data_IF_437922567087
#
_entry.id   IF_437922567087
#
_cell.length_a   1.000
_cell.length_b   1.000
_cell.length_c   1.000
_cell.angle_alpha   90.00
_cell.angle_beta   90.00
_cell.angle_gamma   90.00
#
_symmetry.space_group_name_H-M   'P 1'
#
loop_
_entity.id
_entity.type
_entity.pdbx_description
1 polymer ?
#
# COMPACT_ATOMS: atom_id res chain seq x y z
N UNK A 1 4.64 13.00 -5.75
CA UNK A 1 4.15 14.31 -5.09
C UNK A 1 4.59 15.65 -5.70
N UNK A 2 3.94 16.73 -5.77
CA UNK A 2 3.96 18.17 -6.14
C UNK A 2 4.86 18.77 -4.70
N UNK A 3 5.94 19.50 -4.60
CA UNK A 3 6.21 20.12 -3.62
C UNK A 3 7.33 21.72 -4.02
N UNK A 4 6.10 22.43 -3.76
CA UNK A 4 6.81 24.13 -4.07
C UNK A 4 6.67 24.15 -5.44
N UNK A 5 5.82 23.75 -6.06
CA UNK A 5 5.76 23.34 -7.69
C UNK A 5 6.79 22.80 -8.81
N UNK A 6 7.85 22.30 -7.68
CA UNK A 6 8.62 20.23 -8.28
C UNK A 6 7.72 19.38 -8.43
N UNK A 7 7.83 18.34 -8.99
CA UNK A 7 7.60 17.12 -9.00
C UNK A 7 8.51 16.18 -8.61
N UNK A 8 8.17 14.98 -7.49
CA UNK A 8 9.18 14.21 -7.25
C UNK A 8 8.78 12.74 -7.03
N UNK A 9 9.34 12.06 -7.22
CA UNK A 9 8.83 10.12 -7.36
C UNK A 9 9.42 9.75 -5.74
N UNK A 10 8.77 9.04 -5.52
CA UNK A 10 9.07 8.18 -3.62
C UNK A 10 9.20 7.09 -4.02
N UNK A 11 9.68 6.47 -4.36
CA UNK A 11 10.32 5.01 -4.48
C UNK A 11 10.59 3.90 -3.23
N UNK A 12 9.87 3.03 -2.99
CA UNK A 12 10.49 1.76 -2.40
C UNK A 12 11.16 0.92 -3.02
N UNK A 13 11.93 0.18 -1.89
CA UNK A 13 12.95 -1.25 -2.96
C UNK A 13 13.06 -1.93 -2.02
N UNK A 14 12.11 -2.77 -1.29
CA UNK A 14 12.33 -4.37 -0.83
C UNK A 14 13.12 -5.44 -0.65
N UNK A 15 13.80 -5.80 -1.66
CA UNK A 15 14.24 -6.62 -1.32
C UNK A 15 15.63 -6.74 -1.48
N UNK A 16 16.36 -6.37 -2.48
CA UNK A 16 18.01 -6.06 -2.10
C UNK A 16 18.43 -4.86 -1.75
N UNK A 17 17.70 -3.54 -2.09
CA UNK A 17 17.96 -2.58 -1.87
C UNK A 17 17.62 -2.18 -0.14
N UNK A 18 16.57 -2.84 0.32
CA UNK A 18 15.75 -2.86 1.35
C UNK A 18 16.10 -0.98 2.19
N UNK A 19 15.25 -0.69 1.37
CA UNK A 19 15.27 1.24 1.32
C UNK A 19 14.47 2.11 0.58
N UNK A 20 14.25 3.11 0.63
CA UNK A 20 13.66 4.38 0.38
C UNK A 20 13.68 5.53 -0.35
N UNK A 21 13.81 6.21 -0.99
CA UNK A 21 14.13 7.19 -2.09
C UNK A 21 13.35 8.35 -1.87
N UNK A 22 13.93 9.61 -2.23
CA UNK A 22 12.23 10.72 -2.96
C UNK A 22 14.17 11.05 -4.11
N UNK A 23 13.11 10.64 -5.35
CA UNK A 23 13.66 11.14 -6.85
C UNK A 23 13.26 12.52 -7.42
N UNK A 24 13.89 12.82 -8.22
CA UNK A 24 13.57 14.11 -9.09
C UNK A 24 12.42 13.60 -9.92
N UNK A 25 11.81 14.07 -10.89
CA UNK A 25 10.88 13.77 -11.84
C UNK A 25 11.53 13.23 -12.89
N UNK A 26 12.97 13.36 -13.09
CA UNK A 26 13.85 12.96 -14.19
C UNK A 26 14.70 11.46 -13.33
N UNK A 27 14.08 11.36 -12.51
CA UNK A 27 14.91 9.84 -11.88
C UNK A 27 16.33 10.43 -10.78
N UNK A 28 16.59 11.29 -10.39
CA UNK A 28 18.13 11.86 -9.89
C UNK A 28 17.60 11.52 -8.29
N UNK A 29 18.82 11.21 -7.88
CA UNK A 29 18.68 10.52 -6.27
C UNK A 29 19.06 12.19 -5.63
N UNK A 30 17.38 12.70 -4.76
CA UNK A 30 17.67 13.35 -3.97
C UNK A 30 18.32 13.17 -2.40
N UNK A 31 17.02 12.23 -2.10
CA UNK A 31 17.59 11.30 -1.17
C UNK A 31 17.81 9.74 -1.20
N UNK A 32 18.37 9.14 -0.58
CA UNK A 32 18.11 7.50 -0.02
C UNK A 32 18.30 7.13 1.23
N UNK A 33 17.69 6.55 2.35
CA UNK A 33 17.21 5.82 3.38
C UNK A 33 16.93 4.88 3.71
N UNK A 34 17.33 3.88 4.40
CA UNK A 34 17.78 2.77 4.77
C UNK A 34 16.77 2.35 6.41
N UNK A 35 16.97 1.29 7.18
CA UNK A 35 16.28 1.05 8.40
C UNK A 35 16.16 2.31 9.04
N UNK A 36 15.01 2.69 9.66
CA UNK A 36 15.33 3.70 11.16
C UNK A 36 15.62 3.01 12.28
N UNK A 37 17.29 2.63 12.72
CA UNK A 37 17.57 2.29 13.70
C UNK A 37 17.26 2.51 15.14
N UNK A 38 16.80 3.65 15.14
CA UNK A 38 16.32 4.31 16.31
C UNK A 38 14.90 4.10 16.56
N UNK A 39 14.23 3.18 15.27
CA UNK A 39 12.88 2.90 16.18
C UNK A 39 13.08 1.25 16.90
N UNK A 40 14.30 0.76 16.58
CA UNK A 40 14.78 -0.14 17.23
C UNK A 40 13.82 -1.57 16.77
N UNK A 41 14.52 -2.98 17.18
CA UNK A 41 14.04 -4.16 16.69
C UNK A 41 14.33 -4.55 15.26
N UNK A 42 15.69 -4.06 14.14
CA UNK A 42 16.25 -3.95 13.19
C UNK A 42 17.52 -4.72 13.20
N UNK A 43 17.86 -6.03 12.87
CA UNK A 43 19.49 -6.05 13.05
C UNK A 43 19.99 -5.12 12.92
N UNK A 44 21.52 -5.90 13.20
CA UNK A 44 22.97 -4.62 13.00
C UNK A 44 22.62 -5.30 11.43
N UNK A 45 23.03 -3.62 10.92
CA UNK A 45 23.49 -3.60 9.37
C UNK A 45 22.53 -3.62 8.41
N UNK A 46 20.79 -3.32 8.88
CA UNK A 46 19.53 -2.72 8.26
C UNK A 46 19.87 -1.44 7.28
N UNK A 47 20.56 -0.56 8.14
CA UNK A 47 20.86 0.70 7.92
C UNK A 47 21.71 0.80 6.74
N UNK A 48 22.89 -0.14 6.52
CA UNK A 48 23.58 0.31 5.24
C UNK A 48 23.56 -0.74 4.17
N UNK A 49 24.57 -0.35 3.39
CA UNK A 49 24.77 -1.64 1.83
C UNK A 49 26.07 -1.85 1.66
N UNK A 50 26.25 -3.22 1.14
CA UNK A 50 25.46 -3.88 1.09
C UNK A 50 25.13 -5.20 1.72
N UNK A 51 23.96 -5.71 1.41
CA UNK A 51 23.30 -6.65 2.46
C UNK A 51 23.29 -7.86 1.50
N UNK A 52 24.01 -8.76 1.94
CA UNK A 52 24.10 -10.61 1.29
C UNK A 52 23.30 -11.84 1.88
N UNK A 53 22.46 -11.74 3.01
CA UNK A 53 21.43 -12.63 3.80
C UNK A 53 20.20 -12.34 3.28
N UNK A 54 19.23 -13.46 3.70
CA UNK A 54 17.83 -13.87 3.76
C UNK A 54 17.15 -12.66 3.92
N UNK A 55 16.76 -11.44 3.18
CA UNK A 55 15.59 -10.36 3.56
C UNK A 55 14.64 -10.21 4.40
N UNK A 56 14.14 -11.98 4.52
CA UNK A 56 12.75 -12.36 5.05
C UNK A 56 13.03 -12.32 6.66
N UNK A 57 12.19 -11.48 7.48
CA UNK A 57 12.20 -11.67 8.92
C UNK A 57 11.44 -10.40 9.31
N UNK A 58 11.51 -10.22 11.00
CA UNK A 58 10.49 -8.98 11.35
C UNK A 58 11.60 -8.58 12.27
N UNK A 59 12.97 -8.17 11.70
CA UNK A 59 13.65 -8.11 12.37
C UNK A 59 14.45 -7.02 11.33
N UNK A 60 14.15 -7.24 9.93
CA UNK A 60 14.63 -7.03 8.52
C UNK A 60 13.50 -5.73 8.15
N UNK A 61 14.17 -4.55 7.45
CA UNK A 61 13.69 -3.44 6.78
C UNK A 61 13.63 -3.83 5.28
N UNK A 62 11.79 -3.87 5.26
CA UNK A 62 11.42 -4.53 3.50
C UNK A 62 10.12 -2.89 3.38
N UNK A 63 10.25 -1.81 2.74
CA UNK A 63 9.67 -0.37 2.50
C UNK A 63 8.18 -1.33 1.52
N UNK A 64 7.16 -0.75 1.72
CA UNK A 64 6.22 -1.59 0.41
C UNK A 64 5.72 -0.04 -0.05
N UNK A 65 4.96 0.60 0.60
CA UNK A 65 4.34 2.36 0.16
C UNK A 65 4.19 3.75 1.14
N UNK A 66 4.02 4.61 0.63
CA UNK A 66 3.54 5.66 0.98
C UNK A 66 2.58 6.46 1.46
N UNK A 67 2.63 7.06 2.47
CA UNK A 67 1.23 8.45 2.28
C UNK A 67 1.61 9.77 2.70
N UNK A 68 1.16 10.66 2.28
CA UNK A 68 2.00 11.77 2.20
C UNK A 68 0.97 12.48 3.45
N UNK A 69 1.74 13.10 4.20
CA UNK A 69 0.96 13.82 5.52
C UNK A 69 0.67 15.14 5.43
N UNK A 70 -0.17 16.01 5.80
CA UNK A 70 -0.52 17.06 5.78
C UNK A 70 0.54 18.24 5.73
N UNK A 71 1.46 17.90 7.08
CA UNK A 71 2.66 18.43 7.49
C UNK A 71 3.60 18.55 6.50
N UNK A 72 3.69 17.73 5.12
CA UNK A 72 4.99 18.20 4.75
C UNK A 72 5.79 16.82 4.67
N UNK A 73 5.74 16.18 5.39
CA UNK A 73 6.12 14.81 5.51
C UNK A 73 4.94 13.52 5.17
N UNK A 74 5.74 12.40 5.78
CA UNK A 74 5.25 11.27 5.09
C UNK A 74 5.11 9.62 6.00
N UNK A 75 4.07 8.84 6.37
CA UNK A 75 4.20 7.63 6.72
C UNK A 75 4.72 6.61 5.45
N UNK A 76 5.32 5.38 6.17
CA UNK A 76 5.93 4.64 4.85
C UNK A 76 5.45 3.34 5.72
N UNK A 77 5.07 2.34 5.19
CA UNK A 77 4.98 0.67 5.70
C UNK A 77 6.34 -0.14 5.68
N UNK A 78 6.33 -0.56 6.31
CA UNK A 78 7.38 -1.52 6.83
C UNK A 78 6.56 -3.12 6.06
N UNK A 79 5.70 -3.04 5.07
CA UNK A 79 4.79 -4.47 5.08
C UNK A 79 5.70 -5.52 4.88
N UNK A 80 6.68 -5.80 4.44
CA UNK A 80 7.25 -7.25 4.22
C UNK A 80 8.46 -7.32 5.92
N UNK A 81 9.14 -6.30 6.17
CA UNK A 81 9.68 -5.99 6.91
C UNK A 81 9.38 -6.68 8.37
N UNK A 82 9.57 -5.49 9.16
CA UNK A 82 8.96 -5.46 10.83
C UNK A 82 7.32 -5.52 10.93
N UNK A 83 6.66 -4.97 9.50
CA UNK A 83 5.26 -4.64 10.13
C UNK A 83 4.68 -3.64 10.85
N UNK A 84 5.44 -2.46 10.55
CA UNK A 84 5.35 -0.92 11.38
C UNK A 84 5.12 -0.23 10.27
N UNK A 85 4.61 1.16 10.79
CA UNK A 85 4.35 1.91 10.09
C UNK A 85 5.40 2.90 10.52
N UNK A 86 5.85 3.75 10.10
CA UNK A 86 6.81 4.49 10.21
C UNK A 86 6.56 5.89 9.61
N UNK A 87 6.74 7.14 10.84
CA UNK A 87 6.64 8.69 10.52
C UNK A 87 7.52 9.38 10.18
N UNK A 88 7.99 9.86 9.11
CA UNK A 88 9.00 10.75 8.96
C UNK A 88 8.78 12.00 8.58
N UNK A 89 9.35 12.92 9.10
CA UNK A 89 9.64 14.64 8.38
C UNK A 89 9.63 14.81 6.90
N UNK A 90 9.61 15.93 6.33
CA UNK A 90 9.73 16.43 4.62
C UNK A 90 10.83 15.82 4.45
N UNK A 91 12.03 15.75 5.09
CA UNK A 91 13.26 15.58 4.94
C UNK A 91 13.92 14.41 4.64
N UNK A 92 12.72 13.43 5.66
CA UNK A 92 13.15 12.01 5.59
C UNK A 92 13.70 11.18 6.82
N UNK A 93 13.83 12.27 8.07
CA UNK A 93 14.11 11.89 9.24
C UNK A 93 13.34 11.45 9.75
N UNK A 94 13.28 10.52 10.59
CA UNK A 94 12.51 9.27 11.18
C UNK A 94 11.99 9.80 12.94
N UNK A 95 10.94 10.04 12.60
CA UNK A 95 9.84 10.83 14.07
C UNK A 95 9.41 9.49 15.23
N UNK A 96 8.90 8.78 14.35
CA UNK A 96 7.99 7.95 15.11
C UNK A 96 7.71 6.40 14.60
N UNK A 97 6.98 5.38 15.25
CA UNK A 97 6.14 4.16 14.42
C UNK A 97 5.06 3.72 15.30
N UNK A 98 4.44 3.35 14.44
CA UNK A 98 3.11 2.65 15.39
C UNK A 98 2.66 1.12 14.90
N UNK A 99 1.93 0.41 15.04
CA UNK A 99 1.50 -1.03 14.97
C UNK A 99 3.09 -1.97 15.11
N UNK A 100 2.21 -3.19 15.26
CA UNK A 100 2.64 -4.64 15.48
C UNK A 100 2.33 -5.63 14.29
N UNK A 101 3.11 -6.65 14.46
CA UNK A 101 2.98 -7.79 13.66
C UNK A 101 1.61 -8.64 14.54
N UNK A 102 0.87 -8.73 13.92
CA UNK A 102 -0.91 -9.84 14.35
C UNK A 102 -0.23 -11.39 14.87
N UNK A 103 -0.92 -11.20 16.17
CA UNK A 103 -1.26 -12.73 16.83
C UNK A 103 -2.29 -13.32 16.00
N UNK A 104 -3.08 -14.53 16.16
CA UNK A 104 -4.13 -14.81 15.65
C UNK A 104 -5.32 -14.38 15.79
N UNK A 105 -5.36 -13.29 17.74
CA UNK A 105 -6.17 -12.42 17.26
C UNK A 105 -6.54 -11.49 16.65
N UNK A 106 -5.53 -11.09 15.90
CA UNK A 106 -6.22 -9.59 14.88
C UNK A 106 -6.41 -8.85 15.42
N UNK A 107 -5.47 -8.05 16.75
CA UNK A 107 -6.37 -7.08 17.47
C UNK A 107 -6.05 -5.87 17.04
N UNK A 108 -6.66 -4.82 17.00
CA UNK A 108 -6.37 -3.55 16.24
C UNK A 108 -4.90 -2.73 16.33
N UNK A 109 -4.36 -2.27 15.65
CA UNK A 109 -3.11 -1.35 15.49
C UNK A 109 -2.32 -3.46 15.21
N UNK A 110 -2.19 -3.99 15.19
CA UNK A 110 -1.40 -5.17 14.86
C UNK A 110 -1.64 -5.44 13.17
N UNK A 111 -1.02 -6.08 12.23
CA UNK A 111 -0.77 -6.19 10.82
C UNK A 111 -0.18 -7.53 10.70
N UNK A 112 -0.64 -7.96 9.48
CA UNK A 112 0.00 -8.96 8.85
C UNK A 112 0.34 -8.44 7.07
N UNK A 113 1.48 -7.91 6.73
CA UNK A 113 1.58 -7.39 5.72
C UNK A 113 0.93 -6.43 5.62
N UNK A 114 1.09 -5.50 6.25
CA UNK A 114 0.91 -4.07 6.22
C UNK A 114 1.12 -3.42 4.72
N UNK A 115 0.44 -3.32 3.52
CA UNK A 115 1.24 -3.08 2.23
C UNK A 115 0.72 -1.89 1.68
N UNK A 116 -0.45 -1.38 1.25
CA UNK A 116 -1.05 -0.02 0.69
C UNK A 116 -1.09 0.66 1.92
N UNK A 117 -1.13 2.12 1.81
CA UNK A 117 -1.15 3.22 2.92
C UNK A 117 -1.59 4.84 2.03
N UNK A 118 -2.77 4.96 2.37
CA UNK A 118 -3.20 6.45 2.25
C UNK A 118 -3.79 7.74 3.24
N UNK A 119 -3.97 8.64 3.30
CA UNK A 119 -4.69 9.54 3.33
C UNK A 119 -5.59 9.55 3.21
N UNK A 120 -6.69 8.69 4.30
CA UNK A 120 -8.18 8.91 4.22
C UNK A 120 -8.88 10.44 4.83
N UNK A 121 -9.09 11.83 3.25
CA UNK A 121 -9.40 12.99 4.02
C UNK A 121 -11.11 12.58 3.81
N UNK A 122 -11.62 11.76 3.58
CA UNK A 122 -13.03 11.34 3.37
C UNK A 122 -13.84 12.06 4.26
N UNK A 123 -13.42 12.28 5.89
CA UNK A 123 -14.49 12.61 6.57
C UNK A 123 -13.98 13.83 7.20
N UNK A 124 -14.43 13.95 8.50
CA UNK A 124 -14.24 15.67 9.26
C UNK A 124 -12.65 15.99 9.47
N UNK A 125 -11.87 14.61 9.84
CA UNK A 125 -10.33 15.01 9.88
C UNK A 125 -9.74 13.87 9.43
N UNK A 126 -8.48 14.33 8.49
CA UNK A 126 -7.80 12.93 7.84
C UNK A 126 -7.18 12.21 8.74
N UNK A 127 -7.09 10.46 8.31
CA UNK A 127 -6.37 9.70 8.74
C UNK A 127 -5.69 8.84 8.15
N UNK A 128 -5.14 7.90 8.58
CA UNK A 128 -4.33 7.27 8.14
C UNK A 128 -4.78 5.62 7.78
N UNK A 129 -5.20 5.65 6.58
CA UNK A 129 -5.57 4.29 6.24
C UNK A 129 -4.46 3.18 5.71
N UNK A 130 -4.36 1.88 6.08
CA UNK A 130 -3.88 1.01 5.79
C UNK A 130 -4.09 -0.25 5.40
N UNK A 131 -3.73 -0.76 4.16
CA UNK A 131 -4.17 -2.14 4.00
C UNK A 131 -3.43 -3.45 4.45
N UNK A 132 -4.06 -3.97 5.23
CA UNK A 132 -3.65 -4.92 6.26
C UNK A 132 -4.02 -6.34 5.85
N UNK A 133 -3.11 -6.56 4.61
CA UNK A 133 -3.47 -7.75 3.20
C UNK A 133 -3.58 -8.69 3.59
N UNK A 134 -2.72 -9.41 4.44
CA UNK A 134 -3.08 -11.45 4.53
C UNK A 134 -4.14 -11.08 5.63
N UNK A 135 -4.60 -9.79 6.75
CA UNK A 135 -5.79 -10.05 7.67
C UNK A 135 -7.25 -9.80 7.19
N UNK A 136 -6.83 -9.59 5.80
CA UNK A 136 -7.95 -9.56 4.57
C UNK A 136 -8.62 -7.87 4.95
N UNK A 137 -8.37 -6.63 5.49
CA UNK A 137 -8.91 -5.86 6.26
C UNK A 137 -8.64 -4.41 5.78
N UNK A 138 -8.73 -3.04 6.23
CA UNK A 138 -8.55 -1.93 6.05
C UNK A 138 -8.15 -1.69 7.83
N UNK A 139 -7.25 -1.07 7.97
CA UNK A 139 -7.39 -0.49 9.69
C UNK A 139 -6.94 0.99 9.12
N UNK A 140 -7.89 1.88 10.40
CA UNK A 140 -7.80 3.29 10.02
C UNK A 140 -7.01 3.72 11.56
N UNK A 141 -6.17 4.83 11.59
CA UNK A 141 -5.18 5.59 12.23
C UNK A 141 -5.79 6.61 12.62
N UNK A 142 -4.97 7.85 13.54
CA UNK A 142 -5.34 8.77 13.32
C UNK A 142 -3.98 9.10 12.73
N UNK A 143 -3.72 10.71 12.72
CA UNK A 143 -2.05 10.82 12.33
C UNK A 143 -0.88 11.10 13.35
N UNK A 144 -1.20 10.93 14.46
CA UNK A 144 -0.71 10.41 15.67
C UNK A 144 -0.49 8.81 15.80
N UNK A 145 -1.13 7.73 14.95
CA UNK A 145 -0.95 6.71 14.74
C UNK A 145 -1.92 5.85 16.01
N UNK A 146 -2.76 6.49 16.51
CA UNK A 146 -3.66 6.04 17.38
C UNK A 146 -4.62 5.04 16.50
N UNK A 147 -4.88 3.78 16.82
CA UNK A 147 -5.86 3.17 16.28
C UNK A 147 -7.39 3.86 16.65
N UNK A 148 -8.82 3.70 15.29
CA UNK A 148 -9.72 4.74 15.29
C UNK A 148 -10.93 3.23 15.18
N UNK A 149 -10.47 2.81 13.88
CA UNK A 149 -11.76 1.79 13.24
C UNK A 149 -10.98 0.53 12.28
N UNK A 150 -11.60 -0.64 12.08
CA UNK A 150 -11.05 -1.24 11.23
C UNK A 150 -12.32 -1.56 10.05
N UNK A 151 -12.47 -2.41 8.65
CA UNK A 151 -13.47 -2.72 7.62
C UNK A 151 -12.67 -4.14 7.81
N UNK A 152 -13.04 -5.31 8.16
CA UNK A 152 -13.02 -6.59 7.78
C UNK A 152 -13.59 -7.05 6.25
N UNK A 153 -13.61 -8.37 5.62
CA UNK A 153 -13.94 -9.45 4.86
C UNK A 153 -13.54 -8.59 3.46
N UNK A 154 -12.32 -8.02 3.25
CA UNK A 154 -11.57 -7.98 1.87
C UNK A 154 -10.60 -9.02 2.25
N UNK A 155 -10.56 -9.18 0.54
CA UNK A 155 -9.96 -10.67 0.12
C UNK A 155 -8.41 -10.53 0.22
N UNK A 156 -7.60 -9.63 -0.12
CA UNK A 156 -6.33 -9.42 -0.21
C UNK A 156 -5.91 -8.06 -0.66
N UNK A 157 -6.30 -7.08 0.27
CA UNK A 157 -6.12 -5.58 -0.19
C UNK A 157 -4.80 -5.25 -0.05
N UNK A 158 -4.20 -4.62 -1.42
CA UNK A 158 -2.65 -4.67 -2.07
C UNK A 158 -2.53 -2.85 -1.48
N UNK A 159 -3.85 -1.99 -1.87
CA UNK A 159 -3.50 -0.32 -1.65
C UNK A 159 -4.58 0.13 -1.12
N UNK A 160 -4.74 1.59 -1.34
CA UNK A 160 -5.91 2.09 -1.54
C UNK A 160 -5.89 3.72 -2.03
N UNK A 161 -6.83 3.98 -3.04
CA UNK A 161 -6.33 5.38 -3.14
C UNK A 161 -8.17 6.12 -3.07
N UNK A 162 -7.88 7.43 -2.92
CA UNK A 162 -8.90 8.19 -2.68
C UNK A 162 -9.08 9.53 -3.11
N UNK A 163 -10.30 9.30 -3.79
CA UNK A 163 -11.20 10.80 -4.45
C UNK A 163 -12.56 10.98 -4.04
N UNK A 164 -12.49 12.34 -3.86
CA UNK A 164 -13.75 12.75 -3.15
C UNK A 164 -14.04 12.33 -2.06
N UNK A 165 -15.45 11.46 -2.29
CA UNK A 165 -15.89 10.18 -1.10
C UNK A 165 -15.73 9.05 -1.29
N UNK A 166 -14.81 8.70 -2.20
CA UNK A 166 -14.87 7.19 -2.70
C UNK A 166 -13.18 6.78 -1.67
N UNK A 167 -13.49 5.69 -1.51
CA UNK A 167 -11.88 4.87 -1.59
C UNK A 167 -11.64 3.98 -2.58
N UNK A 168 -11.13 3.52 -3.17
CA UNK A 168 -10.79 2.71 -4.17
C UNK A 168 -9.62 1.36 -3.39
N UNK A 169 -10.10 0.30 -3.62
CA UNK A 169 -9.24 -0.76 -3.02
C UNK A 169 -9.04 -1.66 -4.28
N UNK A 170 -7.75 -1.93 -4.67
CA UNK A 170 -7.35 -3.57 -5.60
C UNK A 170 -7.17 -4.40 -4.69
N UNK A 171 -7.84 -5.12 -4.89
CA UNK A 171 -7.65 -6.85 -3.88
C UNK A 171 -7.16 -7.75 -4.84
N UNK A 172 -6.13 -8.09 -4.48
CA UNK A 172 -5.64 -9.25 -5.29
C UNK A 172 -5.46 -10.22 -5.77
N UNK A 173 -7.29 -10.60 -5.03
CA UNK A 173 -8.13 -11.62 -5.51
C UNK A 173 -9.03 -11.11 -6.28
N UNK A 174 -8.45 -10.59 -7.49
CA UNK A 174 -9.40 -10.45 -8.93
C UNK A 174 -10.07 -9.44 -8.78
N UNK A 175 -10.57 -8.64 -7.90
CA UNK A 175 -11.54 -7.47 -7.92
C UNK A 175 -10.72 -6.22 -7.80
N UNK A 176 -11.23 -5.05 -7.60
CA UNK A 176 -11.64 -3.84 -7.33
C UNK A 176 -12.77 -3.18 -6.21
N UNK A 177 -12.41 -2.83 -5.10
CA UNK A 177 -13.75 -2.72 -4.08
C UNK A 177 -13.50 -1.08 -4.47
N UNK A 178 -14.90 -0.46 -4.30
CA UNK A 178 -15.18 0.74 -3.63
C UNK A 178 -15.93 0.71 -2.61
N UNK A 179 -15.13 1.93 -1.70
CA UNK A 179 -16.09 1.77 -0.45
C UNK A 179 -16.67 3.52 -0.37
N UNK A 180 -17.76 4.32 0.06
CA UNK A 180 -18.00 5.25 0.50
C UNK A 180 -17.22 6.08 1.47
N UNK A 181 -17.86 7.46 2.02
CA UNK A 181 -16.91 8.30 3.28
C UNK A 181 -17.20 7.54 4.00
N UNK A 182 -18.63 6.48 4.63
CA UNK A 182 -18.81 5.85 5.82
C UNK A 182 -18.36 4.55 6.44
N UNK A 183 -17.14 4.46 4.93
CA UNK A 183 -16.35 2.95 4.83
C UNK A 183 -17.33 1.71 4.80
N UNK A 184 -18.81 1.99 3.98
CA UNK A 184 -19.39 0.83 3.15
C UNK A 184 -18.86 0.56 1.79
N UNK A 185 -18.65 -0.33 1.86
CA UNK A 185 -19.11 -1.06 0.61
C UNK A 185 -20.07 -0.69 -0.55
N UNK A 186 -19.36 0.21 -1.53
CA UNK A 186 -20.40 0.30 -2.83
C UNK A 186 -20.45 -0.41 -3.84
N UNK A 187 -19.91 -1.12 -3.97
CA UNK A 187 -19.53 -2.06 -5.24
C UNK A 187 -18.24 -2.87 -5.54
N UNK A 188 -18.27 -4.05 -6.22
CA UNK A 188 -16.73 -4.58 -6.58
C UNK A 188 -17.13 -4.23 -8.22
N UNK A 189 -15.82 -3.75 -9.06
CA UNK A 189 -15.73 -3.83 -10.00
C UNK A 189 -14.55 -5.21 -10.45
N UNK A 190 -15.08 -5.22 -11.87
CA UNK A 190 -14.60 -6.68 -12.39
C UNK A 190 -13.84 -7.83 -11.77
N UNK A 191 -15.19 -8.20 -10.82
CA UNK A 191 -15.29 -9.30 -9.68
C UNK A 191 -14.86 -10.99 -10.55
N UNK A 192 -13.92 -11.08 -10.74
CA UNK A 192 -13.43 -12.50 -10.65
C UNK A 192 -12.68 -13.02 -9.59
N UNK A 193 -13.26 -12.96 -8.49
CA UNK A 193 -12.61 -13.60 -7.39
C UNK A 193 -13.04 -14.88 -7.03
N UNK A 194 -14.24 -15.49 -7.32
CA UNK A 194 -14.32 -16.49 -7.46
C UNK A 194 -13.52 -17.81 -8.35
N UNK A 195 -13.04 -17.42 -9.47
CA UNK A 195 -12.60 -17.93 -10.57
C UNK A 195 -11.00 -18.17 -10.33
N UNK A 196 -10.27 -16.78 -9.70
CA UNK A 196 -9.16 -16.58 -8.85
C UNK A 196 -8.68 -17.81 -7.64
N UNK A 197 -9.61 -18.12 -7.33
CA UNK A 197 -9.72 -18.47 -5.77
C UNK A 197 -9.83 -19.82 -5.97
N UNK A 198 -10.53 -20.79 -7.08
CA UNK A 198 -10.49 -21.90 -7.51
C UNK A 198 -9.33 -22.11 -8.62
N UNK A 199 -8.77 -21.43 -9.50
CA UNK A 199 -7.18 -21.58 -9.64
C UNK A 199 -6.40 -21.50 -8.62
N UNK A 200 -6.38 -20.63 -7.19
CA UNK A 200 -5.27 -21.22 -6.24
C UNK A 200 -4.42 -19.92 -6.83
N UNK A 201 -4.40 -19.22 -7.91
CA UNK A 201 -3.63 -17.94 -7.91
C UNK A 201 -2.40 -18.35 -8.93
N UNK A 202 -2.44 -19.30 -9.79
CA UNK A 202 -1.34 -20.27 -10.30
C UNK A 202 -1.07 -19.76 -11.84
N UNK A 203 -2.04 -20.74 -12.47
CA UNK A 203 -2.46 -20.84 -13.61
C UNK A 203 -2.73 -19.14 -14.50
N UNK A 204 -4.15 -18.64 -14.61
CA UNK A 204 -4.55 -17.47 -14.89
C UNK A 204 -3.67 -16.59 -14.98
N UNK A 205 -2.75 -16.18 -13.63
CA UNK A 205 -1.67 -14.90 -14.10
C UNK A 205 -0.45 -15.01 -14.88
N UNK A 206 -0.58 -16.39 -14.93
CA UNK A 206 0.57 -16.48 -16.00
C UNK A 206 0.38 -17.10 -17.78
N UNK A 207 -1.30 -17.46 -17.62
CA UNK A 207 -1.63 -17.49 -18.85
C UNK A 207 -2.44 -16.55 -19.40
N UNK A 208 -2.12 -15.50 -20.64
CA UNK A 208 -3.38 -14.50 -20.85
C UNK A 208 -4.59 -14.97 -21.73
N UNK A 209 -4.47 -16.38 -22.23
CA UNK A 209 -5.51 -16.88 -23.19
C UNK A 209 -6.61 -16.93 -21.77
N UNK A 210 -6.61 -16.95 -21.09
CA UNK A 210 -6.99 -17.58 -19.83
C UNK A 210 -7.93 -16.26 -19.36
N UNK A 211 -7.58 -15.06 -19.31
CA UNK A 211 -8.16 -13.18 -18.76
C UNK A 211 -9.64 -12.93 -19.96
N UNK A 212 -10.41 -12.54 -18.96
CA UNK A 212 -11.56 -12.26 -19.35
C UNK A 212 -11.87 -10.97 -19.52
N UNK A 213 -11.92 -10.37 -20.64
CA UNK A 213 -12.61 -8.64 -20.83
C UNK A 213 -13.16 -8.19 -19.92
N UNK A 214 -13.46 -7.03 -18.87
CA UNK A 214 -13.63 -6.49 -18.06
C UNK A 214 -13.68 -7.58 -16.53
N UNK A 215 -12.90 -8.23 -16.63
CA UNK A 215 -12.63 -8.94 -15.53
C UNK A 215 -10.64 -8.97 -15.12
N UNK A 216 -11.12 -8.39 -13.40
CA UNK A 216 -9.19 -8.68 -13.01
C UNK A 216 -8.85 -9.95 -12.49
N UNK A 217 -7.42 -9.93 -12.34
CA UNK A 217 -6.76 -11.47 -12.42
C UNK A 217 -5.77 -11.20 -10.87
N UNK A 218 -5.10 -9.82 -10.85
CA UNK A 218 -4.73 -9.38 -9.58
C UNK A 218 -4.46 -8.60 -9.41
N UNK A 219 -5.46 -7.50 -9.38
CA UNK A 219 -5.19 -6.16 -9.20
C UNK A 219 -4.26 -5.55 -8.30
N UNK A 220 -2.98 -5.20 -8.10
CA UNK A 220 -2.19 -4.52 -7.20
C UNK A 220 -2.40 -3.33 -6.89
N UNK A 221 -2.53 -2.15 -7.73
CA UNK A 221 -2.69 -1.36 -7.50
C UNK A 221 -3.65 -0.60 -8.48
N UNK A 222 -4.43 0.85 -7.97
CA UNK A 222 -5.39 1.14 -8.68
C UNK A 222 -5.27 2.88 -8.71
N UNK A 223 -5.86 3.69 -8.91
CA UNK A 223 -5.58 5.68 -8.69
C UNK A 223 -6.97 5.73 -9.79
N UNK A 224 -7.56 6.75 -9.15
CA UNK A 224 -8.26 7.75 -10.14
C UNK A 224 -7.40 8.94 -10.74
N UNK A 225 -8.17 9.09 -11.82
CA UNK A 225 -7.38 10.17 -12.84
C UNK A 225 -8.25 11.33 -12.61
N UNK A 226 -7.97 12.87 -12.68
CA UNK A 226 -8.74 14.09 -12.53
C UNK A 226 -10.16 14.45 -13.46
N UNK A 227 -10.46 12.89 -14.07
CA UNK A 227 -11.55 12.89 -14.53
C UNK A 227 -12.34 12.06 -14.19
N UNK A 228 -11.87 11.14 -12.46
CA UNK A 228 -12.91 10.12 -12.20
C UNK A 228 -12.63 8.73 -13.13
N UNK A 229 -11.89 8.47 -14.06
CA UNK A 229 -11.68 7.03 -14.35
C UNK A 229 -10.55 6.90 -13.46
N UNK A 230 -10.89 5.25 -13.41
CA UNK A 230 -9.66 4.07 -12.55
C UNK A 230 -8.77 3.36 -13.29
N UNK A 231 -7.39 4.06 -13.17
CA UNK A 231 -6.83 3.08 -13.86
C UNK A 231 -6.23 1.91 -12.79
N UNK A 232 -6.07 0.71 -13.26
CA UNK A 232 -5.76 -0.17 -12.43
C UNK A 232 -4.65 -1.11 -12.60
N UNK A 233 -3.70 -1.21 -12.35
CA UNK A 233 -2.22 -2.10 -12.33
C UNK A 233 -2.28 -3.34 -11.83
N UNK A 234 -2.10 -4.54 -12.63
CA UNK A 234 -2.29 -5.90 -12.45
C UNK A 234 -0.72 -6.58 -12.60
N UNK A 235 -1.05 -7.52 -11.18
CA UNK A 235 0.28 -8.10 -11.14
C UNK A 235 0.35 -9.49 -11.70
N UNK A 236 0.39 -9.56 -12.67
CA UNK A 236 0.28 -10.59 -13.81
C UNK A 236 1.48 -10.67 -14.87
N UNK A 237 2.02 -11.81 -15.50
CA UNK A 237 3.42 -12.05 -15.99
C UNK A 237 4.00 -11.40 -16.70
N UNK A 238 3.14 -10.32 -17.83
CA UNK A 238 3.29 -9.67 -18.70
C UNK A 238 3.11 -8.05 -18.20
N UNK A 239 2.23 -8.17 -17.25
CA UNK A 239 1.83 -7.19 -16.41
C UNK A 239 1.02 -6.19 -17.61
N UNK A 240 -0.62 -5.88 -16.66
CA UNK A 240 -1.62 -5.55 -17.40
C UNK A 240 -1.96 -3.63 -16.66
N UNK A 241 -2.31 -2.92 -17.72
CA UNK A 241 -2.87 -1.80 -16.75
C UNK A 241 -4.37 -1.86 -17.87
N UNK A 242 -5.62 -1.60 -17.20
CA UNK A 242 -6.46 -1.33 -17.17
C UNK A 242 -7.05 -0.10 -17.12
N UNK A 243 -7.66 0.66 -17.95
CA UNK A 243 -8.55 2.10 -17.90
C UNK A 243 -10.33 1.81 -17.39
N UNK A 244 -10.94 1.80 -16.59
CA UNK A 244 -12.16 2.34 -16.64
C UNK A 244 -12.86 3.46 -16.55
N UNK A 245 -13.47 3.74 -17.73
CA UNK A 245 -14.04 4.80 -17.44
C UNK A 245 -15.04 5.42 -17.05
N UNK A 246 -14.90 6.44 -16.34
CA UNK A 246 -16.26 7.03 -15.72
C UNK A 246 -17.70 7.59 -16.76
N UNK A 247 -18.63 6.99 -16.58
CA UNK A 247 -19.77 7.61 -17.46
C UNK A 247 -20.57 8.81 -16.65
N UNK A 248 -20.77 9.41 -17.96
CA UNK A 248 -21.25 10.66 -16.73
C UNK A 248 -22.62 10.12 -17.38
#
# INVERSE_FOLDING_TARGET
>A
RNEGGEDFLYVTAYQRQRSFAKLTATGETVWRKYAPMEAGGYADGEDVLPRQDNPWGRDRFMPTNFAFHPDGGFFLADGYGSYRIHRYDADGNWLSCFGSPSGPEKSGGAFNLPHGIWIDDTGDAPKVVVADRANGRLQWFSLDGEYLSELDGLLLPANVDVRDDLLLVPDLVGRVTLLNAAHEVVGHLGDDSARMNADGKKAIRRDESLWINGKFVHPHDACFDGEGNIYVAEWVQRGRITKLRRLT
#
